data_IF_871335552854
#
_entry.id   IF_871335552854
#
_cell.length_a   1.000
_cell.length_b   1.000
_cell.length_c   1.000
_cell.angle_alpha   90.00
_cell.angle_beta   90.00
_cell.angle_gamma   90.00
#
_symmetry.space_group_name_H-M   'P 1'
#
loop_
_entity.id
_entity.type
_entity.pdbx_description
1 polymer ?
2 non-polymer ?
3 non-polymer ?
4 water ?
#
# COMPACT_ATOMS: atom_id res chain seq x y z
N UNK A 2 -42.64 7.03 1.22
CA UNK A 2 -41.27 6.72 0.81
C UNK A 2 -41.19 5.81 -0.43
N UNK A 3 -39.97 5.65 -0.94
CA UNK A 3 -39.65 4.60 -1.92
C UNK A 3 -38.45 3.79 -1.43
N UNK A 4 -38.54 2.49 -1.60
CA UNK A 4 -37.44 1.60 -1.32
C UNK A 4 -37.47 0.65 -2.48
N UNK A 5 -36.33 0.45 -3.10
CA UNK A 5 -36.26 -0.28 -4.35
C UNK A 5 -35.17 -1.34 -4.32
N UNK A 6 -35.36 -2.38 -5.13
CA UNK A 6 -34.31 -3.34 -5.37
C UNK A 6 -33.15 -2.60 -6.02
N UNK A 7 -31.95 -2.83 -5.52
CA UNK A 7 -30.76 -2.18 -6.06
C UNK A 7 -29.94 -3.21 -6.83
N UNK A 8 -29.92 -3.13 -8.16
CA UNK A 8 -29.15 -4.13 -8.89
C UNK A 8 -27.66 -3.99 -8.66
N UNK A 9 -26.98 -5.12 -8.75
CA UNK A 9 -25.53 -5.17 -8.58
C UNK A 9 -24.91 -6.23 -9.50
N UNK A 10 -23.59 -6.14 -9.66
CA UNK A 10 -22.83 -7.15 -10.39
C UNK A 10 -21.77 -7.65 -9.43
N UNK A 11 -21.30 -8.86 -9.67
CA UNK A 11 -20.20 -9.39 -8.86
C UNK A 11 -18.91 -8.73 -9.28
N UNK A 12 -18.19 -8.17 -8.34
CA UNK A 12 -17.03 -7.36 -8.66
C UNK A 12 -15.74 -8.09 -8.32
N UNK A 13 -15.70 -8.68 -7.14
CA UNK A 13 -14.54 -9.42 -6.69
C UNK A 13 -14.95 -10.53 -5.75
N UNK A 14 -14.12 -11.58 -5.65
CA UNK A 14 -14.40 -12.64 -4.74
C UNK A 14 -13.09 -13.25 -4.27
N UNK A 15 -13.12 -13.76 -3.05
CA UNK A 15 -11.93 -14.40 -2.46
C UNK A 15 -11.57 -15.66 -3.24
N UNK A 16 -12.59 -16.44 -3.56
CA UNK A 16 -12.44 -17.75 -4.18
C UNK A 16 -13.83 -18.27 -4.53
N UNK A 17 -13.86 -19.38 -5.26
CA UNK A 17 -15.09 -20.13 -5.41
C UNK A 17 -14.74 -21.57 -5.66
N UNK A 18 -15.64 -22.44 -5.26
CA UNK A 18 -15.51 -23.86 -5.45
C UNK A 18 -16.29 -24.35 -6.67
N UNK A 19 -15.64 -25.17 -7.49
CA UNK A 19 -16.30 -25.91 -8.57
C UNK A 19 -17.18 -24.98 -9.41
N UNK A 20 -18.46 -25.28 -9.53
CA UNK A 20 -19.34 -24.44 -10.36
C UNK A 20 -20.24 -23.56 -9.51
N UNK A 21 -19.91 -23.46 -8.23
CA UNK A 21 -20.66 -22.62 -7.27
C UNK A 21 -20.18 -21.19 -7.40
N UNK A 22 -20.58 -20.57 -8.51
CA UNK A 22 -20.05 -19.28 -8.93
C UNK A 22 -20.53 -18.11 -8.04
N UNK A 23 -19.68 -17.09 -7.91
CA UNK A 23 -20.11 -15.84 -7.27
C UNK A 23 -21.44 -15.35 -7.86
N UNK A 24 -21.60 -15.46 -9.17
CA UNK A 24 -22.78 -14.92 -9.85
C UNK A 24 -24.04 -15.68 -9.48
N UNK A 25 -23.89 -16.83 -8.85
CA UNK A 25 -25.09 -17.58 -8.50
C UNK A 25 -25.95 -16.87 -7.43
N UNK A 26 -25.41 -15.88 -6.76
CA UNK A 26 -26.16 -15.14 -5.73
C UNK A 26 -27.20 -14.24 -6.37
N UNK A 27 -27.13 -14.09 -7.70
CA UNK A 27 -28.05 -13.22 -8.43
C UNK A 27 -29.41 -13.79 -8.62
N UNK A 28 -29.55 -15.09 -8.49
CA UNK A 28 -30.82 -15.72 -8.76
C UNK A 28 -31.32 -16.52 -7.58
N UNK A 29 -32.62 -16.36 -7.34
CA UNK A 29 -33.29 -17.06 -6.27
C UNK A 29 -33.97 -18.32 -6.84
N UNK A 30 -33.31 -19.46 -6.65
CA UNK A 30 -33.79 -20.73 -7.16
C UNK A 30 -33.62 -21.77 -6.06
N UNK A 31 -34.45 -21.71 -5.01
CA UNK A 31 -34.23 -22.58 -3.85
C UNK A 31 -34.39 -24.01 -4.32
N UNK A 32 -35.03 -24.11 -5.49
CA UNK A 32 -35.28 -25.32 -6.22
C UNK A 32 -34.06 -26.02 -6.87
N UNK A 33 -32.85 -25.53 -6.59
CA UNK A 33 -31.61 -25.91 -7.28
C UNK A 33 -30.41 -25.88 -6.31
N UNK A 34 -29.92 -27.05 -5.90
CA UNK A 34 -28.85 -27.10 -4.89
C UNK A 34 -27.52 -26.52 -5.37
N UNK A 35 -27.36 -26.36 -6.68
CA UNK A 35 -26.15 -25.76 -7.18
C UNK A 35 -26.25 -24.24 -7.36
N UNK A 36 -27.43 -23.63 -7.15
CA UNK A 36 -27.54 -22.17 -7.36
C UNK A 36 -27.00 -21.39 -6.17
N UNK A 37 -25.70 -21.48 -5.92
CA UNK A 37 -25.11 -20.76 -4.82
C UNK A 37 -23.67 -20.45 -5.13
N UNK A 38 -23.16 -19.44 -4.46
CA UNK A 38 -21.71 -19.25 -4.33
C UNK A 38 -21.22 -20.09 -3.16
N UNK A 39 -20.13 -20.83 -3.38
CA UNK A 39 -19.45 -21.46 -2.27
C UNK A 39 -18.01 -21.08 -2.33
N UNK A 40 -17.47 -20.70 -1.18
CA UNK A 40 -16.04 -20.48 -1.06
C UNK A 40 -15.25 -21.79 -1.27
N UNK A 41 -13.97 -21.65 -1.58
CA UNK A 41 -13.07 -22.79 -1.77
C UNK A 41 -12.69 -23.41 -0.43
N UNK A 42 -12.60 -22.58 0.62
CA UNK A 42 -12.29 -23.10 1.94
C UNK A 42 -12.92 -22.15 2.95
N UNK A 43 -12.79 -22.48 4.23
CA UNK A 43 -13.31 -21.59 5.29
C UNK A 43 -12.25 -20.72 5.92
N UNK A 44 -11.04 -20.80 5.40
CA UNK A 44 -9.96 -19.99 5.97
C UNK A 44 -10.02 -18.55 5.40
N UNK A 45 -9.81 -17.56 6.26
CA UNK A 45 -9.94 -16.14 5.86
C UNK A 45 -8.76 -15.66 5.06
N UNK A 46 -8.97 -14.64 4.23
CA UNK A 46 -10.26 -13.95 4.08
C UNK A 46 -11.16 -14.64 3.06
N UNK A 47 -12.46 -14.73 3.33
CA UNK A 47 -13.40 -15.10 2.28
C UNK A 47 -14.42 -13.98 2.17
N UNK A 48 -14.83 -13.67 0.95
CA UNK A 48 -15.77 -12.56 0.79
C UNK A 48 -16.30 -12.54 -0.62
N UNK A 49 -17.41 -11.84 -0.80
CA UNK A 49 -17.89 -11.42 -2.10
C UNK A 49 -18.00 -9.92 -2.04
N UNK A 50 -17.57 -9.25 -3.12
CA UNK A 50 -17.80 -7.81 -3.26
C UNK A 50 -18.73 -7.58 -4.43
N UNK A 51 -19.81 -6.89 -4.12
CA UNK A 51 -20.83 -6.55 -5.07
C UNK A 51 -20.70 -5.09 -5.44
N UNK A 52 -20.77 -4.79 -6.73
CA UNK A 52 -20.75 -3.41 -7.19
C UNK A 52 -22.11 -2.99 -7.70
N UNK A 53 -22.70 -1.99 -7.05
CA UNK A 53 -23.99 -1.54 -7.49
C UNK A 53 -23.91 -0.87 -8.84
N UNK A 54 -25.02 -0.84 -9.56
CA UNK A 54 -25.04 -0.16 -10.84
C UNK A 54 -24.88 1.33 -10.71
N UNK A 55 -25.37 1.86 -9.60
CA UNK A 55 -25.19 3.24 -9.28
C UNK A 55 -25.16 3.36 -7.75
N UNK A 56 -24.55 4.43 -7.26
CA UNK A 56 -24.55 4.60 -5.81
C UNK A 56 -25.96 4.70 -5.24
N UNK A 57 -26.14 4.24 -4.00
CA UNK A 57 -27.44 4.19 -3.36
C UNK A 57 -27.28 4.18 -1.87
N UNK A 58 -28.34 4.58 -1.18
CA UNK A 58 -28.43 4.38 0.25
C UNK A 58 -28.89 2.94 0.43
N UNK A 59 -28.00 2.08 0.89
CA UNK A 59 -28.28 0.65 0.97
C UNK A 59 -28.86 0.32 2.34
N UNK A 60 -30.17 0.07 2.37
CA UNK A 60 -30.89 -0.01 3.64
C UNK A 60 -31.09 -1.40 4.17
N UNK A 61 -31.25 -2.39 3.28
CA UNK A 61 -31.49 -3.76 3.71
C UNK A 61 -30.72 -4.72 2.86
N UNK A 62 -30.42 -5.88 3.42
CA UNK A 62 -29.93 -7.00 2.63
C UNK A 62 -30.79 -8.19 2.91
N UNK A 63 -31.18 -8.86 1.82
CA UNK A 63 -31.99 -10.06 1.92
C UNK A 63 -31.18 -11.24 1.43
N UNK A 64 -31.14 -12.29 2.25
CA UNK A 64 -30.53 -13.56 1.88
C UNK A 64 -31.59 -14.61 1.57
N UNK A 65 -31.54 -15.21 0.40
CA UNK A 65 -32.36 -16.37 0.10
C UNK A 65 -31.67 -17.63 0.60
N UNK A 66 -32.35 -18.76 0.48
CA UNK A 66 -31.82 -20.00 1.03
C UNK A 66 -32.20 -21.16 0.13
N UNK A 67 -31.68 -22.33 0.48
CA UNK A 67 -32.04 -23.56 -0.21
C UNK A 67 -33.38 -24.05 0.29
N UNK A 68 -33.98 -24.99 -0.43
CA UNK A 68 -35.29 -25.54 -0.09
C UNK A 68 -35.29 -26.25 1.26
N UNK A 69 -34.14 -26.78 1.65
CA UNK A 69 -33.97 -27.41 2.96
C UNK A 69 -32.85 -26.75 3.76
N UNK A 70 -32.72 -27.19 5.01
CA UNK A 70 -31.56 -26.81 5.81
C UNK A 70 -30.30 -27.19 5.03
N UNK A 71 -29.21 -26.44 5.23
CA UNK A 71 -27.94 -26.74 4.56
C UNK A 71 -26.76 -26.44 5.46
N UNK A 72 -25.80 -27.36 5.46
CA UNK A 72 -24.64 -27.25 6.34
C UNK A 72 -23.80 -25.99 6.04
N UNK A 73 -23.91 -25.47 4.82
CA UNK A 73 -22.99 -24.43 4.36
C UNK A 73 -23.54 -23.06 4.66
N UNK A 74 -24.79 -23.03 5.13
CA UNK A 74 -25.49 -21.74 5.36
C UNK A 74 -24.70 -20.94 6.37
N UNK A 75 -24.76 -19.63 6.26
CA UNK A 75 -23.97 -18.78 7.14
C UNK A 75 -24.59 -18.58 8.52
N UNK A 76 -24.01 -19.25 9.50
CA UNK A 76 -24.44 -19.03 10.87
C UNK A 76 -24.06 -17.60 11.30
N UNK A 77 -22.93 -17.12 10.80
CA UNK A 77 -22.42 -15.79 11.13
C UNK A 77 -21.82 -15.14 9.88
N UNK A 78 -22.05 -13.83 9.75
CA UNK A 78 -21.48 -13.08 8.67
C UNK A 78 -21.44 -11.60 9.06
N UNK A 79 -20.62 -10.84 8.33
CA UNK A 79 -20.65 -9.39 8.36
C UNK A 79 -20.86 -8.83 6.98
N UNK A 80 -21.40 -7.61 6.93
CA UNK A 80 -21.53 -6.84 5.70
C UNK A 80 -20.83 -5.50 5.87
N UNK A 81 -20.03 -5.13 4.87
CA UNK A 81 -19.38 -3.85 4.84
C UNK A 81 -19.82 -3.12 3.60
N UNK A 82 -19.67 -1.80 3.59
CA UNK A 82 -20.02 -1.04 2.42
C UNK A 82 -19.17 0.19 2.29
N UNK A 83 -19.00 0.68 1.07
CA UNK A 83 -18.26 1.90 0.89
C UNK A 83 -18.44 2.48 -0.48
N UNK A 84 -17.92 3.69 -0.67
CA UNK A 84 -17.89 4.28 -2.00
C UNK A 84 -16.75 3.69 -2.86
N UNK A 85 -15.77 3.05 -2.24
CA UNK A 85 -14.82 2.24 -3.00
C UNK A 85 -14.58 0.92 -2.29
N UNK A 86 -13.65 0.11 -2.81
CA UNK A 86 -13.37 -1.23 -2.25
C UNK A 86 -12.51 -1.16 -0.98
N UNK A 87 -11.72 -0.11 -0.88
CA UNK A 87 -10.85 0.05 0.28
C UNK A 87 -11.62 0.80 1.35
N UNK A 88 -11.20 0.65 2.61
CA UNK A 88 -11.75 1.44 3.72
C UNK A 88 -13.25 1.34 3.92
N UNK A 89 -13.84 0.18 3.72
CA UNK A 89 -15.28 0.03 3.86
C UNK A 89 -15.72 0.09 5.33
N UNK A 90 -16.97 0.45 5.54
CA UNK A 90 -17.57 0.62 6.84
C UNK A 90 -18.33 -0.64 7.19
N UNK A 91 -18.23 -1.11 8.42
CA UNK A 91 -19.07 -2.23 8.82
C UNK A 91 -20.53 -1.80 8.92
N UNK A 92 -21.42 -2.51 8.25
CA UNK A 92 -22.84 -2.15 8.20
C UNK A 92 -23.71 -3.09 9.01
N UNK A 93 -23.21 -4.30 9.23
CA UNK A 93 -23.97 -5.31 9.88
C UNK A 93 -23.07 -6.44 10.35
N UNK A 94 -23.38 -6.95 11.53
CA UNK A 94 -22.79 -8.20 11.99
C UNK A 94 -23.91 -9.04 12.56
N UNK A 95 -24.20 -10.17 11.91
CA UNK A 95 -25.33 -10.99 12.35
C UNK A 95 -25.14 -12.41 11.86
N UNK A 96 -26.25 -13.10 11.61
CA UNK A 96 -26.21 -14.49 11.21
C UNK A 96 -27.57 -14.92 10.69
N UNK A 97 -27.58 -16.02 9.93
CA UNK A 97 -28.81 -16.57 9.38
C UNK A 97 -29.34 -17.73 10.21
N UNK A 98 -30.66 -17.90 10.18
CA UNK A 98 -31.26 -19.10 10.74
C UNK A 98 -30.99 -20.23 9.75
N UNK A 99 -30.76 -21.44 10.26
CA UNK A 99 -30.61 -22.61 9.39
C UNK A 99 -31.97 -23.18 9.04
N UNK A 100 -32.67 -22.48 8.17
CA UNK A 100 -33.98 -22.91 7.70
C UNK A 100 -34.07 -22.51 6.24
N UNK A 101 -35.26 -22.63 5.68
CA UNK A 101 -35.47 -22.38 4.25
C UNK A 101 -36.17 -21.05 3.99
N UNK A 102 -36.19 -20.19 5.01
CA UNK A 102 -36.90 -18.91 4.92
C UNK A 102 -35.96 -17.76 4.58
N UNK A 103 -36.33 -17.00 3.56
CA UNK A 103 -35.64 -15.76 3.18
C UNK A 103 -35.52 -14.88 4.43
N UNK A 104 -34.41 -14.16 4.62
CA UNK A 104 -34.32 -13.24 5.76
C UNK A 104 -33.81 -11.89 5.31
N UNK A 105 -34.41 -10.81 5.84
CA UNK A 105 -33.95 -9.48 5.53
C UNK A 105 -33.42 -8.78 6.78
N UNK A 106 -32.28 -8.09 6.62
CA UNK A 106 -31.63 -7.38 7.71
C UNK A 106 -31.44 -5.93 7.32
N UNK A 107 -31.65 -5.07 8.30
CA UNK A 107 -31.36 -3.66 8.17
C UNK A 107 -29.86 -3.44 8.22
N UNK A 108 -29.36 -2.64 7.29
CA UNK A 108 -27.96 -2.28 7.27
C UNK A 108 -27.78 -0.88 7.86
N UNK A 109 -26.69 -0.65 8.57
CA UNK A 109 -26.33 0.71 8.97
C UNK A 109 -26.24 1.54 7.69
N UNK A 110 -26.92 2.68 7.67
CA UNK A 110 -26.89 3.52 6.46
C UNK A 110 -26.93 5.00 6.82
N UNK A 111 -26.66 5.29 8.09
CA UNK A 111 -26.57 6.67 8.61
C UNK A 111 -25.34 6.80 9.49
N UNK A 112 -24.78 8.01 9.52
CA UNK A 112 -23.77 8.40 10.48
C UNK A 112 -24.37 9.55 11.23
N UNK A 113 -24.51 9.36 12.55
CA UNK A 113 -25.35 10.25 13.33
C UNK A 113 -26.73 10.14 12.67
N UNK A 114 -27.31 11.26 12.25
CA UNK A 114 -28.61 11.20 11.59
C UNK A 114 -28.54 11.41 10.08
N UNK A 115 -27.34 11.39 9.51
CA UNK A 115 -27.21 11.63 8.07
C UNK A 115 -27.02 10.34 7.29
N UNK A 116 -27.85 10.14 6.28
CA UNK A 116 -27.71 8.96 5.46
C UNK A 116 -26.46 9.04 4.60
N UNK A 117 -25.82 7.91 4.39
CA UNK A 117 -24.69 7.82 3.48
C UNK A 117 -24.87 6.75 2.43
N UNK A 118 -24.25 6.97 1.26
CA UNK A 118 -24.37 6.01 0.18
C UNK A 118 -23.19 5.04 0.08
N UNK A 119 -23.42 3.90 -0.57
CA UNK A 119 -22.38 2.96 -0.98
C UNK A 119 -22.42 2.75 -2.49
N UNK A 120 -21.29 2.36 -3.05
CA UNK A 120 -21.23 1.82 -4.42
C UNK A 120 -20.86 0.33 -4.40
N UNK A 121 -20.20 -0.10 -3.32
CA UNK A 121 -19.75 -1.47 -3.13
C UNK A 121 -20.28 -2.03 -1.81
N UNK A 122 -20.67 -3.30 -1.83
CA UNK A 122 -21.11 -4.02 -0.64
C UNK A 122 -20.28 -5.30 -0.56
N UNK A 123 -19.65 -5.53 0.59
CA UNK A 123 -18.81 -6.70 0.77
C UNK A 123 -19.44 -7.58 1.82
N UNK A 124 -19.72 -8.82 1.46
CA UNK A 124 -20.25 -9.79 2.37
C UNK A 124 -19.13 -10.72 2.84
N UNK A 125 -18.96 -10.81 4.15
CA UNK A 125 -17.90 -11.61 4.74
C UNK A 125 -18.50 -12.73 5.56
N UNK A 126 -18.50 -13.95 5.01
CA UNK A 126 -18.97 -15.06 5.82
C UNK A 126 -17.95 -15.37 6.90
N UNK A 127 -18.43 -15.76 8.07
CA UNK A 127 -17.55 -16.04 9.20
C UNK A 127 -17.71 -17.47 9.77
N UNK A 128 -18.94 -17.96 9.81
CA UNK A 128 -19.21 -19.28 10.34
C UNK A 128 -20.32 -19.96 9.57
N UNK A 129 -20.09 -21.25 9.29
CA UNK A 129 -21.13 -22.10 8.73
C UNK A 129 -21.84 -22.84 9.83
N UNK A 130 -23.09 -23.21 9.57
CA UNK A 130 -23.86 -23.96 10.55
C UNK A 130 -23.22 -25.31 10.85
N UNK A 131 -22.61 -25.90 9.83
CA UNK A 131 -21.79 -27.08 10.04
C UNK A 131 -20.35 -26.70 9.75
N UNK A 132 -19.52 -26.60 10.80
CA UNK A 132 -18.18 -25.99 10.79
C UNK A 132 -17.28 -26.37 9.60
N UNK A 133 -17.33 -27.62 9.17
CA UNK A 133 -16.46 -28.15 8.13
C UNK A 133 -16.71 -27.54 6.76
N UNK A 134 -17.97 -27.42 6.40
CA UNK A 134 -18.31 -27.18 5.01
C UNK A 134 -18.11 -25.73 4.60
N UNK A 135 -17.76 -25.54 3.34
CA UNK A 135 -17.42 -24.24 2.79
C UNK A 135 -18.52 -23.29 3.11
N UNK A 136 -18.26 -21.99 3.00
CA UNK A 136 -19.28 -21.01 3.20
C UNK A 136 -20.11 -20.97 1.92
N UNK A 137 -21.43 -20.85 2.04
CA UNK A 137 -22.28 -20.71 0.87
C UNK A 137 -23.29 -19.61 1.04
N UNK A 138 -23.55 -18.92 -0.06
CA UNK A 138 -24.59 -17.87 -0.11
C UNK A 138 -25.46 -18.20 -1.30
N UNK A 139 -26.78 -18.30 -1.08
CA UNK A 139 -27.67 -18.70 -2.14
C UNK A 139 -28.20 -17.56 -3.00
N UNK A 140 -28.53 -16.44 -2.38
CA UNK A 140 -29.17 -15.37 -3.10
C UNK A 140 -29.08 -14.14 -2.26
N UNK A 141 -28.75 -13.03 -2.89
CA UNK A 141 -28.66 -11.75 -2.22
C UNK A 141 -29.47 -10.73 -3.00
N UNK A 142 -30.32 -10.02 -2.29
CA UNK A 142 -31.06 -8.91 -2.83
C UNK A 142 -30.80 -7.69 -1.95
N UNK A 143 -30.35 -6.60 -2.57
CA UNK A 143 -30.09 -5.37 -1.86
C UNK A 143 -31.28 -4.43 -2.10
N UNK A 144 -31.69 -3.65 -1.09
CA UNK A 144 -32.77 -2.69 -1.27
C UNK A 144 -32.44 -1.40 -0.56
N UNK A 145 -33.01 -0.33 -1.07
CA UNK A 145 -32.72 0.97 -0.51
C UNK A 145 -33.16 2.07 -1.42
N UNK A 146 -32.47 3.20 -1.31
CA UNK A 146 -32.87 4.38 -2.04
C UNK A 146 -31.81 4.64 -3.12
N UNK A 147 -32.24 4.68 -4.38
CA UNK A 147 -31.33 5.04 -5.46
C UNK A 147 -31.76 6.29 -6.19
N UNK A 148 -32.88 6.87 -5.76
CA UNK A 148 -33.33 8.17 -6.27
C UNK A 148 -32.18 9.17 -6.19
N UNK A 149 -31.68 9.67 -7.33
CA UNK A 149 -30.61 10.66 -7.38
C UNK A 149 -30.89 11.92 -6.58
N UNK A 150 -32.16 12.30 -6.49
CA UNK A 150 -32.49 13.49 -5.70
C UNK A 150 -32.23 13.29 -4.20
N UNK A 151 -32.16 12.02 -3.77
CA UNK A 151 -31.74 11.75 -2.39
C UNK A 151 -30.26 11.36 -2.37
N UNK A 152 -29.88 10.46 -3.27
CA UNK A 152 -28.49 9.98 -3.26
C UNK A 152 -27.43 11.06 -3.50
N UNK A 153 -27.69 12.00 -4.41
CA UNK A 153 -26.68 13.01 -4.74
C UNK A 153 -26.27 13.92 -3.60
N UNK A 154 -27.24 14.51 -2.85
CA UNK A 154 -26.84 15.31 -1.70
C UNK A 154 -26.16 14.49 -0.62
N UNK A 155 -26.61 13.26 -0.39
CA UNK A 155 -25.92 12.38 0.53
C UNK A 155 -24.47 12.12 0.09
N UNK A 156 -24.26 11.92 -1.21
CA UNK A 156 -22.93 11.66 -1.77
C UNK A 156 -22.05 12.89 -1.54
N UNK A 157 -22.63 14.06 -1.74
CA UNK A 157 -21.95 15.33 -1.53
C UNK A 157 -21.51 15.47 -0.07
N UNK A 158 -22.46 15.28 0.84
CA UNK A 158 -22.13 15.32 2.24
C UNK A 158 -21.06 14.31 2.57
N UNK A 159 -21.22 13.09 2.06
CA UNK A 159 -20.37 12.00 2.47
C UNK A 159 -18.97 12.17 1.91
N UNK A 160 -18.84 12.79 0.74
CA UNK A 160 -17.54 13.04 0.18
C UNK A 160 -16.79 14.01 1.06
N UNK A 161 -17.46 15.04 1.54
CA UNK A 161 -16.83 15.98 2.44
C UNK A 161 -16.45 15.32 3.76
N UNK A 162 -17.34 14.50 4.30
CA UNK A 162 -17.08 13.77 5.54
C UNK A 162 -15.86 12.88 5.43
N UNK A 163 -15.81 12.10 4.36
CA UNK A 163 -14.71 11.20 4.19
C UNK A 163 -13.41 11.96 3.95
N UNK A 164 -13.50 13.11 3.30
CA UNK A 164 -12.31 13.93 3.09
C UNK A 164 -11.75 14.46 4.40
N UNK A 165 -12.65 14.93 5.25
CA UNK A 165 -12.25 15.41 6.57
C UNK A 165 -11.65 14.27 7.38
N UNK A 166 -12.26 13.10 7.32
CA UNK A 166 -11.73 11.96 8.05
C UNK A 166 -10.37 11.53 7.52
N UNK A 167 -10.20 11.59 6.19
CA UNK A 167 -8.93 11.19 5.56
C UNK A 167 -7.83 12.10 6.07
N UNK A 168 -8.13 13.40 6.13
CA UNK A 168 -7.17 14.41 6.58
C UNK A 168 -6.82 14.18 8.03
N UNK A 169 -7.86 14.05 8.85
CA UNK A 169 -7.67 13.84 10.28
C UNK A 169 -6.80 12.61 10.55
N UNK A 170 -7.09 11.52 9.84
CA UNK A 170 -6.37 10.28 10.04
C UNK A 170 -5.00 10.32 9.35
N UNK A 171 -4.91 11.03 8.24
CA UNK A 171 -3.63 11.21 7.56
C UNK A 171 -2.68 11.87 8.53
N UNK A 172 -3.12 12.93 9.19
CA UNK A 172 -2.25 13.65 10.11
C UNK A 172 -2.05 12.85 11.40
N UNK A 173 -3.09 12.18 11.86
CA UNK A 173 -2.93 11.34 13.05
C UNK A 173 -1.85 10.30 12.83
N UNK A 174 -1.93 9.60 11.70
CA UNK A 174 -0.95 8.56 11.41
C UNK A 174 0.43 9.14 11.11
N UNK A 175 0.46 10.29 10.44
CA UNK A 175 1.72 10.93 10.10
C UNK A 175 2.45 11.27 11.40
N UNK A 176 1.71 11.80 12.37
CA UNK A 176 2.29 12.25 13.63
C UNK A 176 2.65 11.10 14.59
N UNK A 177 1.97 9.96 14.46
CA UNK A 177 2.29 8.77 15.24
C UNK A 177 3.62 8.17 14.78
N UNK A 178 3.78 8.10 13.46
CA UNK A 178 4.97 7.52 12.84
C UNK A 178 6.11 8.54 12.75
N UNK A 179 6.26 9.35 13.80
CA UNK A 179 7.29 10.38 13.88
C UNK A 179 7.61 10.72 15.33
N UNK B 1 33.18 22.32 15.33
CA UNK B 1 31.73 22.19 15.27
C UNK B 1 31.19 22.33 13.83
N UNK B 2 30.18 21.51 13.51
CA UNK B 2 29.45 21.48 12.23
C UNK B 2 30.29 21.27 11.00
N UNK B 3 31.44 20.66 11.18
CA UNK B 3 32.27 20.20 10.09
C UNK B 3 31.45 19.17 9.30
N UNK B 4 31.68 19.10 8.02
CA UNK B 4 31.14 17.99 7.27
C UNK B 4 31.94 16.77 7.73
N UNK B 5 31.26 15.73 8.19
CA UNK B 5 31.92 14.55 8.78
C UNK B 5 31.38 13.27 8.18
N UNK B 6 32.16 12.20 8.20
CA UNK B 6 31.71 10.92 7.77
C UNK B 6 30.50 10.45 8.60
N UNK B 7 29.49 9.95 7.91
CA UNK B 7 28.25 9.47 8.52
C UNK B 7 28.18 7.96 8.45
N UNK B 8 28.31 7.31 9.61
CA UNK B 8 28.26 5.84 9.55
C UNK B 8 26.89 5.32 9.14
N UNK B 9 26.92 4.17 8.48
CA UNK B 9 25.67 3.54 8.03
C UNK B 9 25.81 2.02 8.04
N UNK B 10 24.69 1.34 7.91
CA UNK B 10 24.70 -0.10 7.74
C UNK B 10 23.89 -0.42 6.50
N UNK B 11 24.14 -1.60 5.94
CA UNK B 11 23.32 -2.05 4.83
C UNK B 11 21.94 -2.51 5.34
N UNK B 12 20.89 -2.02 4.71
CA UNK B 12 19.52 -2.23 5.15
C UNK B 12 18.74 -3.13 4.22
N UNK B 13 18.81 -2.85 2.92
CA UNK B 13 18.10 -3.68 1.95
C UNK B 13 18.89 -3.67 0.65
N UNK B 14 18.67 -4.68 -0.19
CA UNK B 14 19.34 -4.74 -1.47
C UNK B 14 18.45 -5.48 -2.45
N UNK B 15 18.57 -5.13 -3.72
CA UNK B 15 17.81 -5.79 -4.75
C UNK B 15 18.26 -7.22 -4.92
N UNK B 16 19.57 -7.41 -4.93
CA UNK B 16 20.20 -8.69 -5.23
C UNK B 16 21.70 -8.56 -4.91
N UNK B 17 22.41 -9.70 -4.89
CA UNK B 17 23.87 -9.66 -4.91
C UNK B 17 24.36 -10.96 -5.54
N UNK B 18 25.51 -10.87 -6.17
CA UNK B 18 26.09 -12.00 -6.82
C UNK B 18 27.13 -12.64 -5.90
N UNK B 19 27.02 -13.96 -5.79
CA UNK B 19 27.98 -14.84 -5.10
C UNK B 19 28.47 -14.23 -3.79
N UNK B 20 29.73 -13.84 -3.73
CA UNK B 20 30.27 -13.28 -2.47
C UNK B 20 30.49 -11.78 -2.54
N UNK B 21 29.96 -11.15 -3.57
CA UNK B 21 30.06 -9.70 -3.72
C UNK B 21 28.97 -9.02 -2.94
N UNK B 22 29.16 -9.06 -1.63
CA UNK B 22 28.16 -8.71 -0.66
C UNK B 22 27.82 -7.23 -0.62
N UNK B 23 26.56 -6.91 -0.30
CA UNK B 23 26.23 -5.50 -0.05
C UNK B 23 27.21 -4.85 0.92
N UNK B 24 27.60 -5.59 1.95
CA UNK B 24 28.43 -5.01 3.00
C UNK B 24 29.82 -4.64 2.51
N UNK B 25 30.19 -5.10 1.32
CA UNK B 25 31.54 -4.81 0.83
C UNK B 25 31.72 -3.32 0.53
N UNK B 26 30.64 -2.56 0.45
CA UNK B 26 30.75 -1.12 0.17
C UNK B 26 31.27 -0.33 1.38
N UNK B 27 31.33 -1.00 2.53
CA UNK B 27 31.78 -0.39 3.78
C UNK B 27 33.27 -0.28 3.86
N UNK B 28 34.00 -1.01 3.03
CA UNK B 28 35.45 -0.97 3.14
C UNK B 28 36.13 -0.54 1.85
N UNK B 29 37.09 0.36 2.03
CA UNK B 29 37.81 0.93 0.92
C UNK B 29 39.10 0.15 0.76
N UNK B 30 39.08 -0.79 -0.15
CA UNK B 30 40.21 -1.71 -0.36
C UNK B 30 40.44 -1.83 -1.86
N UNK B 31 41.04 -0.78 -2.46
CA UNK B 31 41.13 -0.67 -3.93
C UNK B 31 42.01 -1.74 -4.60
N UNK B 32 42.89 -2.38 -3.84
CA UNK B 32 43.61 -3.54 -4.38
C UNK B 32 42.90 -4.90 -4.30
N UNK B 33 41.66 -4.94 -3.85
CA UNK B 33 40.99 -6.20 -3.69
C UNK B 33 39.82 -6.23 -4.66
N UNK B 34 40.00 -7.02 -5.71
CA UNK B 34 38.99 -7.10 -6.76
C UNK B 34 37.68 -7.65 -6.22
N UNK B 35 37.73 -8.32 -5.07
CA UNK B 35 36.50 -8.88 -4.53
C UNK B 35 35.79 -7.96 -3.52
N UNK B 36 36.38 -6.82 -3.20
CA UNK B 36 35.80 -5.95 -2.20
C UNK B 36 34.75 -5.02 -2.81
N UNK B 37 33.65 -5.61 -3.27
CA UNK B 37 32.57 -4.85 -3.88
C UNK B 37 31.24 -5.55 -3.72
N UNK B 38 30.17 -4.76 -3.80
CA UNK B 38 28.83 -5.27 -4.03
C UNK B 38 28.69 -5.39 -5.54
N UNK B 39 28.14 -6.53 -6.00
CA UNK B 39 27.77 -6.68 -7.39
C UNK B 39 26.33 -7.14 -7.40
N UNK B 40 25.49 -6.50 -8.20
CA UNK B 40 24.15 -6.99 -8.40
C UNK B 40 24.19 -8.36 -9.10
N UNK B 41 23.10 -9.11 -8.99
CA UNK B 41 23.03 -10.41 -9.64
C UNK B 41 22.75 -10.28 -11.13
N UNK B 42 22.08 -9.20 -11.53
CA UNK B 42 21.92 -8.89 -12.95
C UNK B 42 21.79 -7.38 -13.09
N UNK B 43 21.69 -6.90 -14.33
CA UNK B 43 21.50 -5.47 -14.56
C UNK B 43 20.05 -5.10 -14.84
N UNK B 44 19.13 -6.06 -14.73
CA UNK B 44 17.73 -5.74 -14.95
C UNK B 44 17.08 -5.05 -13.75
N UNK B 45 16.22 -4.06 -14.04
CA UNK B 45 15.65 -3.23 -12.98
C UNK B 45 14.52 -3.89 -12.21
N UNK B 46 14.36 -3.52 -10.94
CA UNK B 46 15.19 -2.50 -10.29
C UNK B 46 16.40 -3.10 -9.59
N UNK B 47 17.53 -2.40 -9.59
CA UNK B 47 18.65 -2.80 -8.71
C UNK B 47 18.95 -1.62 -7.81
N UNK B 48 19.36 -1.91 -6.57
CA UNK B 48 19.61 -0.87 -5.60
C UNK B 48 20.25 -1.43 -4.35
N UNK B 49 20.89 -0.51 -3.59
CA UNK B 49 21.25 -0.72 -2.19
C UNK B 49 20.55 0.36 -1.37
N UNK B 50 20.04 -0.02 -0.22
CA UNK B 50 19.49 0.96 0.75
C UNK B 50 20.38 0.87 2.00
N UNK B 51 20.92 2.02 2.37
CA UNK B 51 21.82 2.22 3.51
C UNK B 51 21.02 2.91 4.58
N UNK B 52 21.15 2.42 5.81
CA UNK B 52 20.51 3.05 6.96
C UNK B 52 21.55 3.70 7.85
N UNK B 53 21.45 5.01 7.98
CA UNK B 53 22.38 5.71 8.82
C UNK B 53 22.16 5.31 10.27
N UNK B 54 23.19 5.41 11.10
CA UNK B 54 23.03 5.15 12.54
C UNK B 54 22.13 6.15 13.26
N UNK B 55 22.13 7.38 12.75
CA UNK B 55 21.33 8.46 13.25
C UNK B 55 20.90 9.29 12.07
N UNK B 56 19.78 9.99 12.21
CA UNK B 56 19.43 10.88 11.10
C UNK B 56 20.48 11.96 10.94
N UNK B 57 20.65 12.45 9.73
CA UNK B 57 21.68 13.42 9.44
C UNK B 57 21.29 14.23 8.22
N UNK B 58 21.88 15.42 8.10
CA UNK B 58 21.83 16.16 6.86
C UNK B 58 22.93 15.54 5.99
N UNK B 59 22.52 14.82 4.95
CA UNK B 59 23.49 14.06 4.14
C UNK B 59 23.94 14.93 2.98
N UNK B 60 25.17 15.44 3.06
CA UNK B 60 25.61 16.45 2.11
C UNK B 60 26.36 15.89 0.91
N UNK B 61 27.11 14.79 1.08
CA UNK B 61 27.90 14.25 -0.02
C UNK B 61 27.86 12.74 -0.01
N UNK B 62 28.11 12.18 -1.20
CA UNK B 62 28.38 10.75 -1.32
C UNK B 62 29.68 10.59 -2.07
N UNK B 63 30.55 9.75 -1.53
CA UNK B 63 31.82 9.42 -2.10
C UNK B 63 31.85 7.96 -2.55
N UNK B 64 32.26 7.71 -3.79
CA UNK B 64 32.42 6.36 -4.33
C UNK B 64 33.88 6.06 -4.48
N UNK B 65 34.32 4.97 -3.87
CA UNK B 65 35.66 4.45 -4.14
C UNK B 65 35.66 3.59 -5.39
N UNK B 66 36.85 3.18 -5.79
CA UNK B 66 37.07 2.47 -7.06
C UNK B 66 38.04 1.33 -6.83
N UNK B 67 38.20 0.50 -7.86
CA UNK B 67 39.22 -0.54 -7.89
C UNK B 67 40.52 0.14 -8.31
N UNK B 68 41.67 -0.49 -8.06
CA UNK B 68 42.98 0.10 -8.38
C UNK B 68 43.20 0.27 -9.88
N UNK B 69 42.47 -0.51 -10.65
CA UNK B 69 42.50 -0.41 -12.09
C UNK B 69 41.13 0.03 -12.57
N UNK B 70 41.04 0.37 -13.86
CA UNK B 70 39.74 0.55 -14.50
C UNK B 70 38.91 -0.75 -14.41
N UNK B 71 37.59 -0.63 -14.39
CA UNK B 71 36.72 -1.81 -14.32
C UNK B 71 35.41 -1.61 -15.08
N UNK B 72 35.00 -2.65 -15.79
CA UNK B 72 33.79 -2.66 -16.59
C UNK B 72 32.49 -2.52 -15.76
N UNK B 73 32.54 -2.85 -14.48
CA UNK B 73 31.32 -2.97 -13.69
C UNK B 73 30.99 -1.60 -13.08
N UNK B 74 31.92 -0.66 -13.26
CA UNK B 74 31.77 0.67 -12.64
C UNK B 74 30.53 1.35 -13.15
N UNK B 75 29.94 2.19 -12.32
CA UNK B 75 28.65 2.79 -12.62
C UNK B 75 28.81 3.99 -13.54
N UNK B 76 28.49 3.81 -14.81
CA UNK B 76 28.50 4.94 -15.74
C UNK B 76 27.36 5.91 -15.40
N UNK B 77 26.24 5.37 -14.94
CA UNK B 77 25.12 6.19 -14.55
C UNK B 77 24.51 5.62 -13.28
N UNK B 78 24.06 6.51 -12.39
CA UNK B 78 23.40 6.06 -11.17
C UNK B 78 22.57 7.23 -10.65
N UNK B 79 21.62 6.91 -9.77
CA UNK B 79 20.90 7.91 -9.02
C UNK B 79 20.99 7.62 -7.53
N UNK B 80 20.82 8.65 -6.73
CA UNK B 80 20.75 8.50 -5.28
C UNK B 80 19.47 9.15 -4.73
N UNK B 81 18.78 8.46 -3.85
CA UNK B 81 17.58 8.95 -3.21
C UNK B 81 17.79 8.92 -1.71
N UNK B 82 17.00 9.69 -0.97
CA UNK B 82 17.09 9.71 0.47
C UNK B 82 15.76 10.03 1.09
N UNK B 83 15.55 9.54 2.29
CA UNK B 83 14.34 9.86 3.01
C UNK B 83 14.47 9.53 4.47
N UNK B 84 13.47 9.99 5.21
CA UNK B 84 13.33 9.61 6.61
C UNK B 84 12.75 8.21 6.76
N UNK B 85 12.11 7.69 5.72
CA UNK B 85 11.74 6.28 5.70
C UNK B 85 12.05 5.70 4.34
N UNK B 86 11.79 4.41 4.15
CA UNK B 86 12.16 3.74 2.89
C UNK B 86 11.20 4.09 1.78
N UNK B 87 9.98 4.44 2.13
CA UNK B 87 8.99 4.82 1.12
C UNK B 87 9.06 6.31 0.80
N UNK B 88 8.63 6.69 -0.39
CA UNK B 88 8.54 8.11 -0.74
C UNK B 88 9.87 8.88 -0.62
N UNK B 89 10.96 8.25 -0.98
CA UNK B 89 12.25 8.94 -0.96
C UNK B 89 12.35 9.99 -2.03
N UNK B 90 13.22 10.98 -1.78
CA UNK B 90 13.45 12.12 -2.67
C UNK B 90 14.69 11.90 -3.49
N UNK B 91 14.66 12.25 -4.77
CA UNK B 91 15.88 12.15 -5.57
C UNK B 91 16.87 13.22 -5.12
N UNK B 92 18.10 12.80 -4.83
CA UNK B 92 19.13 13.71 -4.30
C UNK B 92 20.22 13.98 -5.33
N UNK B 93 20.36 13.06 -6.28
CA UNK B 93 21.42 13.13 -7.27
C UNK B 93 21.17 12.21 -8.46
N UNK B 94 21.50 12.69 -9.64
CA UNK B 94 21.53 11.85 -10.81
C UNK B 94 22.82 12.16 -11.52
N UNK B 95 23.72 11.18 -11.58
CA UNK B 95 25.01 11.46 -12.21
C UNK B 95 25.66 10.18 -12.72
N UNK B 96 26.99 10.15 -12.71
CA UNK B 96 27.73 9.01 -13.22
C UNK B 96 29.16 9.06 -12.75
N UNK B 97 29.84 7.92 -12.76
CA UNK B 97 31.25 7.88 -12.38
C UNK B 97 32.17 7.84 -13.59
N UNK B 98 33.37 8.35 -13.40
CA UNK B 98 34.41 8.20 -14.40
C UNK B 98 34.94 6.78 -14.35
N UNK B 99 35.32 6.24 -15.49
CA UNK B 99 35.95 4.93 -15.48
C UNK B 99 37.45 5.09 -15.24
N UNK B 100 37.80 5.41 -14.01
CA UNK B 100 39.20 5.51 -13.65
C UNK B 100 39.36 4.98 -12.23
N UNK B 101 40.51 5.20 -11.62
CA UNK B 101 40.77 4.61 -10.31
C UNK B 101 40.67 5.67 -9.22
N UNK B 102 40.09 6.81 -9.56
CA UNK B 102 40.01 7.91 -8.65
C UNK B 102 38.68 7.96 -7.94
N UNK B 103 38.76 8.01 -6.62
CA UNK B 103 37.61 8.24 -5.81
C UNK B 103 36.89 9.50 -6.28
N UNK B 104 35.57 9.52 -6.23
CA UNK B 104 34.80 10.69 -6.62
C UNK B 104 33.79 11.04 -5.56
N UNK B 105 33.66 12.33 -5.27
CA UNK B 105 32.65 12.78 -4.29
C UNK B 105 31.64 13.70 -4.96
N UNK B 106 30.35 13.49 -4.66
CA UNK B 106 29.28 14.28 -5.25
C UNK B 106 28.46 14.94 -4.17
N UNK B 107 28.09 16.20 -4.41
CA UNK B 107 27.17 16.90 -3.55
C UNK B 107 25.78 16.31 -3.77
N UNK B 108 25.07 16.03 -2.67
CA UNK B 108 23.70 15.55 -2.73
C UNK B 108 22.77 16.72 -2.44
N UNK B 109 21.60 16.76 -3.08
CA UNK B 109 20.58 17.73 -2.66
C UNK B 109 20.32 17.49 -1.19
N UNK B 110 20.33 18.56 -0.38
CA UNK B 110 20.08 18.41 1.06
C UNK B 110 19.34 19.61 1.61
N UNK B 111 18.77 20.42 0.72
CA UNK B 111 17.93 21.54 1.08
C UNK B 111 16.68 21.56 0.23
N UNK B 112 15.62 22.07 0.83
CA UNK B 112 14.42 22.42 0.11
C UNK B 112 14.37 23.91 0.28
N UNK B 113 14.53 24.65 -0.80
CA UNK B 113 14.76 26.09 -0.71
C UNK B 113 16.03 26.33 0.09
N UNK B 114 15.93 27.09 1.18
CA UNK B 114 17.13 27.36 1.98
C UNK B 114 17.17 26.47 3.21
N UNK B 115 16.21 25.57 3.38
CA UNK B 115 16.21 24.76 4.61
C UNK B 115 16.78 23.40 4.38
N UNK B 116 17.72 23.05 5.25
CA UNK B 116 18.27 21.70 5.22
C UNK B 116 17.20 20.71 5.67
N UNK B 117 17.23 19.54 5.08
CA UNK B 117 16.42 18.43 5.53
C UNK B 117 17.30 17.23 5.80
N UNK B 118 16.88 16.38 6.76
CA UNK B 118 17.65 15.19 7.07
C UNK B 118 17.13 13.93 6.37
N UNK B 119 17.99 12.94 6.33
CA UNK B 119 17.62 11.58 5.95
C UNK B 119 17.99 10.57 7.03
N UNK B 120 17.29 9.43 7.01
CA UNK B 120 17.73 8.25 7.75
C UNK B 120 18.17 7.11 6.81
N UNK B 121 17.64 7.13 5.60
CA UNK B 121 17.94 6.13 4.58
C UNK B 121 18.45 6.77 3.31
N UNK B 122 19.43 6.11 2.70
CA UNK B 122 19.96 6.53 1.43
C UNK B 122 19.90 5.33 0.47
N UNK B 123 19.30 5.52 -0.71
CA UNK B 123 19.18 4.46 -1.69
C UNK B 123 19.99 4.79 -2.92
N UNK B 124 20.89 3.87 -3.29
CA UNK B 124 21.70 4.06 -4.47
C UNK B 124 21.15 3.12 -5.54
N UNK B 125 20.82 3.71 -6.69
CA UNK B 125 20.26 3.00 -7.81
C UNK B 125 21.20 3.06 -9.02
N UNK B 126 21.95 1.97 -9.26
CA UNK B 126 22.78 1.90 -10.47
C UNK B 126 21.91 1.80 -11.70
N UNK B 127 22.29 2.48 -12.79
CA UNK B 127 21.50 2.46 -14.00
C UNK B 127 22.27 1.94 -15.20
N UNK B 128 23.57 2.22 -15.29
CA UNK B 128 24.35 1.80 -16.44
C UNK B 128 25.77 1.46 -15.98
N UNK B 129 26.32 0.38 -16.49
CA UNK B 129 27.73 0.07 -16.28
C UNK B 129 28.51 0.59 -17.47
N UNK B 130 29.81 0.81 -17.28
CA UNK B 130 30.64 1.33 -18.36
C UNK B 130 30.85 0.55 -19.69
N UNK B 131 30.88 -0.78 -19.73
CA UNK B 131 30.31 -1.65 -18.73
C UNK B 131 29.08 -2.37 -19.23
N UNK B 132 28.59 -2.04 -20.45
CA UNK B 132 27.23 -2.47 -20.77
C UNK B 132 26.95 -3.89 -20.34
N UNK B 133 27.99 -4.70 -20.50
CA UNK B 133 27.93 -6.12 -20.26
C UNK B 133 27.73 -6.51 -18.79
N UNK B 134 28.71 -6.14 -17.99
CA UNK B 134 28.90 -6.75 -16.69
C UNK B 134 28.01 -6.10 -15.65
N UNK B 135 27.72 -6.88 -14.60
CA UNK B 135 26.80 -6.47 -13.52
C UNK B 135 27.18 -5.15 -12.91
N UNK B 136 26.26 -4.54 -12.16
CA UNK B 136 26.55 -3.28 -11.52
C UNK B 136 27.43 -3.57 -10.33
N UNK B 137 28.48 -2.80 -10.15
CA UNK B 137 29.32 -2.96 -8.99
C UNK B 137 29.58 -1.64 -8.30
N UNK B 138 29.60 -1.68 -6.98
CA UNK B 138 29.96 -0.53 -6.16
C UNK B 138 31.06 -0.97 -5.22
N UNK B 139 32.19 -0.28 -5.22
CA UNK B 139 33.36 -0.70 -4.43
C UNK B 139 33.32 -0.19 -3.00
N UNK B 140 32.94 1.06 -2.81
CA UNK B 140 33.02 1.69 -1.52
C UNK B 140 32.17 2.92 -1.54
N UNK B 141 31.41 3.13 -0.47
CA UNK B 141 30.58 4.30 -0.36
C UNK B 141 30.86 4.96 0.97
N UNK B 142 31.05 6.26 0.93
CA UNK B 142 31.21 7.05 2.14
C UNK B 142 30.20 8.19 2.10
N UNK B 143 29.40 8.29 3.14
CA UNK B 143 28.43 9.39 3.27
C UNK B 143 28.99 10.43 4.21
N UNK B 144 28.74 11.72 3.94
CA UNK B 144 29.24 12.77 4.80
C UNK B 144 28.22 13.89 4.87
N UNK B 145 28.27 14.59 5.99
CA UNK B 145 27.34 15.67 6.23
C UNK B 145 27.32 16.01 7.71
N UNK B 146 26.18 16.54 8.16
CA UNK B 146 26.06 17.07 9.51
C UNK B 146 25.17 16.17 10.32
N UNK B 147 25.69 15.64 11.41
CA UNK B 147 24.86 14.80 12.28
C UNK B 147 24.77 15.35 13.68
N UNK B 148 25.34 16.52 13.89
CA UNK B 148 25.19 17.22 15.18
C UNK B 148 23.71 17.33 15.51
N UNK B 149 23.27 16.68 16.58
CA UNK B 149 21.88 16.69 17.00
C UNK B 149 21.30 18.07 17.21
N UNK B 150 22.12 19.05 17.57
CA UNK B 150 21.64 20.43 17.75
C UNK B 150 21.23 21.05 16.41
N UNK B 151 21.71 20.47 15.31
CA UNK B 151 21.33 20.92 13.99
C UNK B 151 20.24 20.00 13.46
N UNK B 152 20.48 18.70 13.57
CA UNK B 152 19.56 17.72 13.04
C UNK B 152 18.18 17.71 13.66
N UNK B 153 18.07 17.83 14.98
CA UNK B 153 16.73 17.77 15.60
C UNK B 153 15.80 18.89 15.17
N UNK B 154 16.26 20.16 15.24
CA UNK B 154 15.34 21.20 14.75
C UNK B 154 15.06 21.02 13.25
N UNK B 155 16.05 20.59 12.47
CA UNK B 155 15.79 20.37 11.05
C UNK B 155 14.73 19.28 10.83
N UNK B 156 14.79 18.22 11.63
CA UNK B 156 13.76 17.18 11.58
C UNK B 156 12.37 17.69 11.94
N UNK B 157 12.29 18.53 12.97
CA UNK B 157 11.03 19.16 13.33
C UNK B 157 10.45 19.98 12.17
N UNK B 158 11.26 20.82 11.54
CA UNK B 158 10.80 21.61 10.41
C UNK B 158 10.36 20.70 9.28
N UNK B 159 11.17 19.69 8.99
CA UNK B 159 10.93 18.87 7.83
C UNK B 159 9.65 18.08 8.04
N UNK B 160 9.31 17.77 9.29
CA UNK B 160 8.06 17.09 9.56
C UNK B 160 6.85 17.97 9.20
N UNK B 161 6.98 19.25 9.49
CA UNK B 161 5.95 20.23 9.16
C UNK B 161 5.82 20.35 7.65
N UNK B 162 6.94 20.38 6.95
CA UNK B 162 6.93 20.41 5.50
C UNK B 162 6.27 19.16 4.91
N UNK B 163 6.67 17.98 5.37
CA UNK B 163 6.10 16.76 4.89
C UNK B 163 4.61 16.65 5.20
N UNK B 164 4.19 17.21 6.33
CA UNK B 164 2.80 17.16 6.71
C UNK B 164 1.98 17.97 5.69
N UNK B 165 2.51 19.12 5.31
CA UNK B 165 1.81 19.92 4.29
C UNK B 165 1.69 19.19 2.97
N UNK B 166 2.77 18.56 2.56
CA UNK B 166 2.77 17.84 1.31
C UNK B 166 1.83 16.64 1.42
N UNK B 167 1.78 16.01 2.59
CA UNK B 167 0.92 14.83 2.77
C UNK B 167 -0.56 15.22 2.58
N UNK B 168 -0.90 16.37 3.15
CA UNK B 168 -2.25 16.91 3.09
C UNK B 168 -2.59 17.24 1.63
N UNK B 169 -1.68 17.93 0.98
CA UNK B 169 -1.90 18.29 -0.43
C UNK B 169 -2.12 17.04 -1.30
N UNK B 170 -1.29 16.04 -1.11
CA UNK B 170 -1.39 14.84 -1.90
C UNK B 170 -2.55 13.98 -1.47
N UNK B 171 -2.85 13.97 -0.18
CA UNK B 171 -3.99 13.21 0.31
C UNK B 171 -5.26 13.74 -0.37
N UNK B 172 -5.43 15.06 -0.40
CA UNK B 172 -6.61 15.64 -1.00
C UNK B 172 -6.59 15.52 -2.51
N UNK B 173 -5.42 15.67 -3.10
CA UNK B 173 -5.31 15.46 -4.54
C UNK B 173 -5.78 14.04 -4.90
N UNK B 174 -5.28 13.04 -4.17
CA UNK B 174 -5.62 11.64 -4.43
C UNK B 174 -7.06 11.29 -4.06
N UNK B 175 -7.57 11.90 -3.00
CA UNK B 175 -8.97 11.65 -2.61
C UNK B 175 -9.90 12.22 -3.67
N UNK B 176 -9.57 13.42 -4.16
CA UNK B 176 -10.38 14.16 -5.13
C UNK B 176 -10.25 13.65 -6.56
N UNK B 177 -9.16 12.94 -6.86
CA UNK B 177 -9.02 12.32 -8.17
C UNK B 177 -10.02 11.15 -8.26
N UNK B 178 -10.21 10.44 -7.15
CA UNK B 178 -11.25 9.41 -7.08
C UNK B 178 -12.62 10.01 -6.76
N UNK B 179 -12.96 11.15 -7.37
CA UNK B 179 -14.25 11.81 -7.14
C UNK B 179 -14.78 11.53 -5.74
X LIG C 1 -30.46 -7.99 -7.92
X LIG C 1 -30.75 -8.94 -6.87
X LIG C 1 -28.96 -7.93 -8.20
X LIG C 1 -28.61 -7.52 -9.52
X LIG C 1 -30.81 -7.00 -7.62
X LIG C 1 -30.99 -8.28 -8.82
X LIG C 1 -31.71 -8.95 -6.70
X LIG C 1 -28.50 -7.25 -7.49
X LIG C 1 -28.53 -8.92 -8.02
X LIG C 1 -27.65 -7.51 -9.61
X LIG D 1 -10.91 -17.32 -10.24
X LIG D 1 -11.71 -16.15 -10.42
X LIG D 1 -10.32 -17.33 -8.86
X LIG D 1 -11.32 -16.96 -7.93
X LIG D 1 -10.11 -17.32 -10.99
X LIG D 1 -11.51 -18.21 -10.39
X LIG D 1 -12.09 -16.14 -11.31
X LIG D 1 -9.94 -18.33 -8.63
X LIG D 1 -9.48 -16.63 -8.81
X LIG D 1 -10.96 -16.97 -7.04
X LIG E 1 -26.19 17.47 4.03
X LIG E 1 -26.66 16.73 2.88
X LIG E 1 -25.35 18.63 3.53
X LIG E 1 -24.88 19.33 4.69
X LIG E 1 -25.58 16.81 4.66
X LIG E 1 -27.02 17.84 4.61
X LIG E 1 -27.20 15.99 3.18
X LIG E 1 -24.50 18.26 2.94
X LIG E 1 -25.95 19.28 2.90
X LIG E 1 -24.34 20.09 4.42
X LIG F 1 -13.56 -3.83 4.54
X LIG F 1 -12.65 -2.81 4.07
X LIG F 1 -12.97 -4.70 5.63
X LIG F 1 -13.34 -6.06 5.50
X LIG F 1 -13.84 -4.47 3.69
X LIG F 1 -14.47 -3.36 4.89
X LIG F 1 -13.07 -2.30 3.37
X LIG F 1 -11.88 -4.61 5.62
X LIG F 1 -13.32 -4.32 6.60
X LIG F 1 -12.95 -6.58 6.21
X LIG G 1 -10.11 -7.03 -0.82
X LIG G 1 -11.29 -6.70 -0.09
X LIG G 1 -10.21 -6.42 -2.21
X LIG G 1 -10.85 -5.13 -2.12
X LIG G 1 -9.22 -6.65 -0.30
X LIG G 1 -10.02 -8.12 -0.90
X LIG G 1 -11.24 -7.09 0.79
X LIG G 1 -10.79 -7.07 -2.86
X LIG G 1 -9.22 -6.30 -2.64
X LIG G 1 -10.91 -4.75 -3.01
X LIG H 1 -15.87 -20.91 17.23
X LIG H 1 -15.91 -19.47 17.21
X LIG H 1 -15.82 -21.44 15.80
X LIG H 1 -15.68 -22.87 15.76
X LIG H 1 -14.99 -21.25 17.78
X LIG H 1 -16.76 -21.30 17.74
X LIG H 1 -15.94 -19.14 18.12
X LIG H 1 -16.75 -21.17 15.28
X LIG H 1 -15.00 -20.97 15.27
X LIG H 1 -15.65 -23.17 14.85
X LIG I 1 -9.69 -19.59 -0.88
X LIG I 1 -9.21 -18.26 -0.68
X LIG I 1 -9.43 -20.50 0.31
X LIG I 1 -8.49 -21.55 0.00
X LIG I 1 -10.76 -19.55 -1.08
X LIG I 1 -9.20 -20.01 -1.77
X LIG I 1 -9.39 -17.73 -1.47
X LIG I 1 -10.37 -20.95 0.64
X LIG I 1 -9.04 -19.91 1.14
X LIG I 1 -8.35 -22.10 0.77
X LIG J 1 -10.96 20.98 4.18
X LIG J 1 -11.10 21.73 2.97
X LIG J 1 -10.93 19.47 3.88
X LIG J 1 -12.23 19.03 3.47
X LIG J 1 -11.80 21.20 4.84
X LIG J 1 -10.05 21.26 4.70
X LIG J 1 -11.11 22.68 3.18
X LIG J 1 -10.21 19.27 3.08
X LIG J 1 -10.61 18.93 4.77
X LIG J 1 -12.20 18.07 3.29
X LIG K 1 -33.88 -10.48 10.40
X LIG K 1 -33.45 -9.53 11.40
X LIG K 1 -33.93 -11.85 11.03
X LIG K 1 -34.61 -12.76 10.17
X LIG K 1 -33.18 -10.47 9.57
X LIG K 1 -34.87 -10.20 10.03
X LIG K 1 -33.41 -8.64 11.01
X LIG K 1 -32.91 -12.21 11.22
X LIG K 1 -34.45 -11.80 11.99
X LIG K 1 -34.63 -13.64 10.57
X LIG L 1 -11.28 -22.54 11.41
X LIG L 1 -11.46 -21.11 11.43
X LIG L 1 -11.46 -23.02 9.97
X LIG L 1 -11.22 -24.44 9.91
X LIG L 1 -12.02 -23.00 12.05
X LIG L 1 -10.29 -22.80 11.78
X LIG L 1 -11.34 -20.78 12.33
X LIG L 1 -12.47 -22.81 9.62
X LIG L 1 -10.75 -22.50 9.32
X LIG L 1 -11.32 -24.75 9.00
X LIG M 1 -13.73 -9.01 -12.44
X LIG M 1 -14.89 -9.51 -13.08
X LIG M 1 -12.94 -10.15 -11.78
X LIG M 1 -12.53 -9.73 -10.48
X LIG M 1 -11.73 -10.56 -12.62
X LIG M 1 -11.62 -11.97 -12.77
X LIG M 1 -13.09 -8.52 -13.17
X LIG M 1 -14.02 -8.28 -11.69
X LIG M 1 -15.40 -8.76 -13.44
X LIG M 1 -13.60 -11.01 -11.68
X LIG M 1 -12.06 -10.46 -10.04
X LIG M 1 -11.82 -10.10 -13.61
X LIG M 1 -10.82 -10.17 -12.16
X LIG M 1 -11.12 -12.34 -12.00
X LIG N 1 -13.68 -26.70 -2.30
X LIG N 1 -13.46 -27.03 -3.69
X LIG N 1 -13.93 -27.95 -1.44
X LIG N 1 -13.62 -27.66 -0.06
X LIG N 1 -12.80 -26.18 -1.92
X LIG N 1 -14.54 -26.03 -2.22
X LIG N 1 -13.31 -26.22 -4.19
X LIG N 1 -14.96 -28.26 -1.53
X LIG N 1 -13.29 -28.77 -1.79
X LIG N 1 -13.78 -28.44 0.47
X LIG O 1 -11.24 -9.42 3.55
X LIG O 1 -11.50 -8.41 2.59
X LIG O 1 -12.48 -9.75 4.38
X LIG O 1 -12.82 -11.14 4.27
X LIG O 1 -10.90 -10.33 3.04
X LIG O 1 -10.44 -9.09 4.22
X LIG O 1 -10.71 -8.23 2.08
X LIG O 1 -12.30 -9.48 5.42
X LIG O 1 -13.31 -9.13 4.03
X LIG O 1 -13.61 -11.32 4.80
X LIG P 1 -42.52 9.14 -0.69
X LIG P 1 -41.36 8.83 -1.47
X LIG P 1 -43.01 10.48 -1.20
X LIG P 1 -41.84 11.14 -1.69
X LIG P 1 -42.27 9.19 0.37
X LIG P 1 -43.29 8.37 -0.83
X LIG P 1 -41.00 7.98 -1.19
X LIG P 1 -43.46 11.06 -0.38
X LIG P 1 -43.74 10.35 -1.99
X LIG P 1 -42.07 12.00 -2.03
X LIG Q 1 17.82 13.36 -14.29
X LIG Q 1 18.45 12.11 -14.60
X LIG Q 1 17.16 13.33 -12.91
X LIG Q 1 16.09 12.39 -12.90
X LIG Q 1 17.06 13.57 -15.05
X LIG Q 1 18.56 14.16 -14.33
X LIG Q 1 18.85 12.15 -15.47
X LIG Q 1 17.91 13.05 -12.16
X LIG Q 1 16.79 14.33 -12.66
X LIG Q 1 15.68 12.38 -12.02
X LIG R 1 18.90 -12.40 -1.36
X LIG R 1 19.37 -11.21 -2.00
X LIG R 1 19.81 -12.75 -0.19
X LIG R 1 19.75 -11.70 0.79
X LIG R 1 17.87 -12.26 -1.00
X LIG R 1 18.90 -13.23 -2.08
X LIG R 1 18.79 -11.00 -2.74
X LIG R 1 19.49 -13.69 0.26
X LIG R 1 20.83 -12.87 -0.54
X LIG R 1 20.32 -11.91 1.53
X LIG S 1 12.42 5.38 -4.00
X LIG S 1 12.68 5.91 -5.31
X LIG S 1 11.25 6.06 -3.33
X LIG S 1 11.07 5.39 -2.08
X LIG S 1 13.31 5.49 -3.38
X LIG S 1 12.22 4.31 -4.09
X LIG S 1 13.43 5.44 -5.70
X LIG S 1 11.47 7.12 -3.17
X LIG S 1 10.35 5.97 -3.95
X LIG S 1 10.34 5.78 -1.59
X LIG T 1 12.92 0.13 -2.34
X LIG T 1 12.43 0.15 -3.69
X LIG T 1 12.12 1.11 -1.49
X LIG T 1 12.84 2.34 -1.25
X LIG T 1 13.98 0.42 -2.33
X LIG T 1 12.84 -0.87 -1.94
X LIG T 1 12.96 -0.47 -4.23
X LIG T 1 11.89 0.65 -0.53
X LIG T 1 11.17 1.33 -1.98
X LIG T 1 12.30 2.93 -0.72
X LIG U 1 13.94 3.13 -7.52
X LIG U 1 14.36 3.69 -8.78
X LIG U 1 14.43 1.69 -7.36
X LIG U 1 13.79 1.05 -6.25
X LIG U 1 12.86 3.15 -7.44
X LIG U 1 14.34 3.74 -6.70
X LIG U 1 14.04 4.59 -8.85
X LIG U 1 15.52 1.69 -7.20
X LIG U 1 14.23 1.13 -8.28
X LIG U 1 14.11 0.14 -6.17
X LIG V 1 10.43 10.88 3.85
X LIG V 1 11.54 11.78 3.82
X LIG V 1 10.47 9.97 2.65
X LIG V 1 11.13 8.76 3.04
X LIG V 1 9.49 11.45 3.85
X LIG V 1 10.47 10.28 4.76
X LIG V 1 11.51 12.36 4.59
X LIG V 1 9.45 9.75 2.31
X LIG V 1 11.00 10.45 1.83
X LIG V 1 11.17 8.15 2.28
X LIG W 1 20.59 12.73 15.18
X LIG W 1 21.71 13.22 14.44
X LIG W 1 19.90 13.80 16.03
X LIG W 1 18.51 13.44 16.25
X LIG W 1 19.86 12.31 14.48
X LIG W 1 20.93 11.92 15.83
X LIG W 1 22.10 12.50 13.92
X LIG W 1 20.41 13.89 16.99
X LIG W 1 19.95 14.76 15.52
X LIG W 1 18.09 14.12 16.79
X LIG X 1 16.47 20.65 20.12
X LIG X 1 15.78 20.44 18.88
X LIG X 1 17.98 20.79 19.88
X LIG X 1 18.62 19.56 20.22
X LIG X 1 16.28 19.82 20.79
X LIG X 1 16.09 21.56 20.60
X LIG X 1 14.83 20.36 19.06
X LIG X 1 18.16 21.03 18.84
X LIG X 1 18.38 21.59 20.50
X LIG X 1 19.58 19.64 20.07
X LIG Y 1 31.84 3.03 4.97
X LIG Y 1 32.34 2.50 6.19
X LIG Y 1 31.90 4.54 5.06
X LIG Y 1 31.42 4.80 6.39
X LIG Y 1 32.45 2.68 4.13
X LIG Y 1 30.81 2.70 4.80
X LIG Y 1 32.31 1.53 6.16
X LIG Y 1 32.93 4.90 4.93
X LIG Y 1 31.25 5.01 4.31
X LIG Y 1 31.42 5.74 6.56
X LIG Z 1 31.95 14.64 -9.15
X LIG Z 1 31.66 15.55 -10.22
X LIG Z 1 33.46 14.47 -8.97
X LIG Z 1 33.98 13.59 -9.97
X LIG Z 1 31.51 15.01 -8.23
X LIG Z 1 31.51 13.67 -9.38
X LIG Z 1 30.70 15.63 -10.32
X LIG Z 1 33.66 14.07 -7.98
X LIG Z 1 33.95 15.45 -9.04
X LIG Z 1 34.93 13.49 -9.85
#
# INVERSE_FOLDING_TARGET
AMECRLLPYALHKWSSFSSTYLPENILVDKPNDQSSRWSSESNYPPQYLILKLERPAIVQNITFGKYEKTHVCNLKKFKVFGGMNEENMTELLSSGLKNDYNKETFTLKHKIDEQMFPCRFIKIVPLLSWGPSFNFSIWYVELSGIDDPDIVQPCLNWYSKYREQEAIRLCLKHFRQHNYTEAFESLQKKTKIALE
AMECRLLPYALHKWSSFSSTYLPENILVDKPNDQSSRWSSESNYPPQYLILKLERPAIVQNITFGKYEKTHVCNLKKFKVFGGMNEENMTELLSSGLKNDYNKETFTLKHKIDEQMFPCRFIKIVPLLSWGPSFNFSIWYVELSGIDDPDIVQPCLNWYSKYREQEAIRLCLKHFRQHNYTEAFESLQKKTKIALE
EDO C1 O1 C2 O2 H11 H12 HO1 H21 H22 HO2
EDO C1 O1 C2 O2 H11 H12 HO1 H21 H22 HO2
EDO C1 O1 C2 O2 H11 H12 HO1 H21 H22 HO2
EDO C1 O1 C2 O2 H11 H12 HO1 H21 H22 HO2
EDO C1 O1 C2 O2 H11 H12 HO1 H21 H22 HO2
EDO C1 O1 C2 O2 H11 H12 HO1 H21 H22 HO2
EDO C1 O1 C2 O2 H11 H12 HO1 H21 H22 HO2
EDO C1 O1 C2 O2 H11 H12 HO1 H21 H22 HO2
EDO C1 O1 C2 O2 H11 H12 HO1 H21 H22 HO2
EDO C1 O1 C2 O2 H11 H12 HO1 H21 H22 HO2
GOL C1 O1 C2 O2 C3 O3 H11 H12 HO1 H2 HO2 H31 H32 HO3
EDO C1 O1 C2 O2 H11 H12 HO1 H21 H22 HO2
EDO C1 O1 C2 O2 H11 H12 HO1 H21 H22 HO2
EDO C1 O1 C2 O2 H11 H12 HO1 H21 H22 HO2
EDO C1 O1 C2 O2 H11 H12 HO1 H21 H22 HO2
EDO C1 O1 C2 O2 H11 H12 HO1 H21 H22 HO2
EDO C1 O1 C2 O2 H11 H12 HO1 H21 H22 HO2
EDO C1 O1 C2 O2 H11 H12 HO1 H21 H22 HO2
EDO C1 O1 C2 O2 H11 H12 HO1 H21 H22 HO2
EDO C1 O1 C2 O2 H11 H12 HO1 H21 H22 HO2
EDO C1 O1 C2 O2 H11 H12 HO1 H21 H22 HO2
EDO C1 O1 C2 O2 H11 H12 HO1 H21 H22 HO2
EDO C1 O1 C2 O2 H11 H12 HO1 H21 H22 HO2
EDO C1 O1 C2 O2 H11 H12 HO1 H21 H22 HO2
#
